data_IF_566982816392
#
_entry.id   IF_566982816392
#
_cell.length_a   1.000
_cell.length_b   1.000
_cell.length_c   1.000
_cell.angle_alpha   90.00
_cell.angle_beta   90.00
_cell.angle_gamma   90.00
#
_symmetry.space_group_name_H-M   'P 1'
#
loop_
_entity.id
_entity.type
_entity.pdbx_description
1 polymer ?
#
# COMPACT_ATOMS: atom_id res chain seq x y z
N UNK A 1 10.00 -17.82 -7.53
CA UNK A 1 10.14 -16.44 -6.41
C UNK A 1 8.96 -15.60 -6.27
N UNK A 2 8.70 -15.74 -4.69
CA UNK A 2 7.60 -14.49 -4.92
C UNK A 2 8.29 -12.93 -5.21
N UNK A 3 7.51 -12.29 -5.95
CA UNK A 3 8.00 -10.66 -6.66
C UNK A 3 8.07 -9.87 -4.77
N UNK A 4 7.24 -10.08 -4.42
CA UNK A 4 6.72 -9.35 -3.16
C UNK A 4 8.14 -9.79 -2.17
N UNK A 5 8.66 -10.96 -2.09
CA UNK A 5 10.14 -11.16 -0.89
C UNK A 5 11.70 -11.18 -1.73
N UNK A 6 11.18 -10.81 -3.57
CA UNK A 6 12.44 -10.05 -3.76
C UNK A 6 12.76 -8.42 -3.96
N UNK A 7 11.08 -8.01 -3.59
CA UNK A 7 11.25 -6.33 -3.69
C UNK A 7 12.06 -5.91 -2.96
N UNK A 8 13.51 -5.09 -3.50
CA UNK A 8 14.21 -4.29 -2.80
C UNK A 8 14.10 -2.87 -2.25
N UNK A 9 13.27 -2.02 -3.72
CA UNK A 9 12.50 -1.19 -3.70
C UNK A 9 11.48 -0.41 -3.36
N UNK A 10 11.18 0.54 -3.34
CA UNK A 10 9.46 1.32 -2.65
C UNK A 10 8.92 1.71 -4.45
N UNK A 11 7.76 1.25 -4.68
CA UNK A 11 7.52 1.41 -6.08
C UNK A 11 7.39 2.86 -6.07
N UNK A 12 7.28 3.68 -4.91
CA UNK A 12 6.91 5.19 -5.13
C UNK A 12 7.96 5.78 -5.13
N UNK A 13 8.80 6.12 -4.30
CA UNK A 13 9.79 7.06 -3.75
C UNK A 13 11.46 5.79 -4.50
N UNK A 14 11.29 4.62 -5.06
CA UNK A 14 12.45 4.43 -5.21
C UNK A 14 13.32 3.80 -3.93
N UNK A 15 13.19 4.34 -3.15
CA UNK A 15 14.00 4.23 -1.53
C UNK A 15 14.10 2.69 -1.09
N UNK A 16 14.96 2.17 -1.29
CA UNK A 16 15.19 0.74 -0.50
C UNK A 16 13.79 0.37 0.63
N UNK A 17 13.90 -0.83 0.91
CA UNK A 17 12.70 -1.60 1.64
C UNK A 17 13.50 -2.20 2.71
N UNK A 18 15.17 -1.83 3.27
CA UNK A 18 15.72 -2.67 4.20
C UNK A 18 15.15 -2.26 5.24
N UNK A 19 14.48 -0.82 5.89
CA UNK A 19 13.82 -0.94 7.06
C UNK A 19 12.15 -1.10 7.20
N UNK A 20 12.04 -2.04 5.95
CA UNK A 20 10.70 -2.28 6.54
C UNK A 20 9.38 -2.11 5.06
N UNK A 21 8.98 -2.79 4.17
CA UNK A 21 7.85 -2.76 3.58
C UNK A 21 6.61 -3.14 3.70
N UNK A 22 5.70 -2.43 3.24
CA UNK A 22 4.23 -2.69 3.86
C UNK A 22 3.87 -2.35 1.86
N UNK A 23 2.11 -3.34 1.87
CA UNK A 23 1.33 -2.90 1.42
C UNK A 23 0.39 -1.55 1.01
N UNK A 24 0.63 -1.00 0.05
CA UNK A 24 -0.37 0.55 0.60
C UNK A 24 -2.16 -0.10 0.53
N UNK A 25 -2.75 1.30 1.38
CA UNK A 25 -3.95 0.27 1.18
C UNK A 25 -4.58 1.20 0.02
N UNK A 26 -4.46 1.50 -1.08
CA UNK A 26 -5.09 2.68 -2.02
C UNK A 26 -4.84 1.25 -3.23
N UNK A 27 -3.32 0.75 -3.33
CA UNK A 27 -3.70 -0.25 -4.16
C UNK A 27 -2.36 -1.53 -4.44
N UNK A 28 -2.20 -2.36 -4.64
CA UNK A 28 -1.02 -3.43 -4.66
C UNK A 28 0.50 -2.51 -4.79
N UNK A 29 0.56 -1.33 -4.46
CA UNK A 29 2.11 -0.96 -4.53
C UNK A 29 3.23 -1.70 -3.08
N UNK A 30 4.06 -1.91 -2.97
CA UNK A 30 4.59 -2.11 -1.57
C UNK A 30 5.37 -1.06 -1.89
N UNK A 31 5.07 -0.45 -0.62
CA UNK A 31 5.93 1.08 -0.49
C UNK A 31 6.69 0.87 1.03
N UNK A 32 7.83 1.63 1.19
CA UNK A 32 8.15 2.13 2.16
C UNK A 32 7.78 2.56 3.54
N UNK A 33 8.23 2.15 4.64
CA UNK A 33 7.12 3.00 5.85
C UNK A 33 7.36 4.58 5.51
N UNK A 34 8.05 5.50 5.34
CA UNK A 34 7.92 6.80 4.43
C UNK A 34 6.42 7.37 3.97
N UNK A 35 6.67 6.47 2.69
CA UNK A 35 5.51 6.95 1.71
C UNK A 35 3.97 6.39 2.80
N UNK A 36 3.99 5.17 3.34
CA UNK A 36 3.13 4.40 4.51
C UNK A 36 2.69 5.69 5.40
N UNK A 37 3.83 6.52 5.74
CA UNK A 37 3.59 7.78 6.84
C UNK A 37 2.48 9.00 5.80
N UNK A 38 3.16 9.49 4.93
CA UNK A 38 2.31 10.13 3.95
C UNK A 38 1.21 9.68 3.65
N UNK A 39 0.73 8.61 3.16
CA UNK A 39 -0.84 7.74 2.80
C UNK A 39 -1.86 8.13 4.16
N UNK A 40 -1.20 7.93 5.31
CA UNK A 40 -1.62 8.35 6.76
C UNK A 40 -2.25 9.70 6.80
N UNK A 41 -2.01 10.65 6.28
CA UNK A 41 -1.62 12.23 5.94
C UNK A 41 -2.69 12.58 4.86
N UNK A 42 -2.77 11.36 4.04
CA UNK A 42 -3.75 11.83 3.05
C UNK A 42 -5.38 11.91 3.87
N UNK A 43 -6.10 13.12 2.92
CA UNK A 43 -7.59 13.33 3.60
C UNK A 43 -8.91 11.92 3.41
N UNK A 44 -8.20 11.62 2.29
CA UNK A 44 -9.26 9.55 1.83
C UNK A 44 -8.79 9.07 2.64
N UNK A 45 -7.45 8.58 3.20
CA UNK A 45 -7.01 7.34 3.72
C UNK A 45 -7.69 6.71 5.21
N UNK A 46 -9.03 7.14 4.98
CA UNK A 46 -9.76 6.48 6.31
C UNK A 46 -10.73 5.77 4.78
N UNK A 47 -11.40 6.39 4.00
CA UNK A 47 -11.62 5.51 2.65
C UNK A 47 -11.36 4.38 2.32
N UNK A 48 -10.01 4.54 2.52
CA UNK A 48 -8.90 3.05 1.52
C UNK A 48 -9.17 2.25 2.55
N UNK A 49 -8.73 2.77 3.84
CA UNK A 49 -8.78 1.75 5.01
C UNK A 49 -9.82 0.62 5.42
N UNK A 50 -11.37 1.69 5.29
CA UNK A 50 -12.16 1.03 5.67
C UNK A 50 -12.56 0.11 4.44
N UNK A 51 -12.72 0.83 2.92
CA UNK A 51 -12.72 -0.23 1.70
C UNK A 51 -11.64 -1.16 1.65
N UNK A 52 -10.77 -1.85 2.34
CA UNK A 52 -10.13 -2.39 2.43
C UNK A 52 -10.30 -3.81 3.51
N UNK A 53 -10.89 -3.12 4.66
CA UNK A 53 -11.40 -3.67 5.55
C UNK A 53 -12.77 -4.36 5.38
N UNK A 54 -13.51 -3.65 4.54
CA UNK A 54 -15.14 -4.22 4.10
C UNK A 54 -14.97 -5.85 3.53
N UNK A 55 -13.17 -5.50 2.47
CA UNK A 55 -13.20 -6.58 1.47
C UNK A 55 -12.43 -7.49 2.55
N UNK A 56 -12.04 -7.50 3.44
CA UNK A 56 -11.69 -8.18 4.15
C UNK A 56 -12.53 -9.34 5.15
N UNK A 57 -13.73 -8.45 5.94
CA UNK A 57 -14.45 -9.43 5.97
C UNK A 57 -15.59 -10.08 5.16
N UNK A 58 -15.21 -9.72 3.97
CA UNK A 58 -16.32 -10.49 3.05
C UNK A 58 -15.39 -12.21 2.76
N UNK A 59 -14.21 -11.82 3.14
CA UNK A 59 -13.04 -13.04 2.70
C UNK A 59 -12.12 -12.65 1.41
N UNK A 60 -12.50 -11.36 0.80
CA UNK A 60 -11.52 -11.01 -0.31
C UNK A 60 -10.62 -10.14 0.09
N UNK A 61 -9.46 -11.24 -0.14
CA UNK A 61 -8.26 -11.35 0.25
C UNK A 61 -7.43 -10.20 -0.76
N UNK A 62 -7.84 -10.52 -1.93
CA UNK A 62 -7.85 -10.07 -3.28
C UNK A 62 -7.77 -8.53 -3.94
N UNK A 63 -8.17 -7.96 -2.94
CA UNK A 63 -8.65 -6.11 -3.29
C UNK A 63 -7.82 -5.80 -3.59
N UNK A 64 -7.97 -4.83 -5.03
CA UNK A 64 -7.00 -4.06 -5.54
C UNK A 64 -6.89 -2.62 -4.59
N UNK A 65 -7.71 -2.47 -3.70
CA UNK A 65 -7.78 -0.97 -3.43
C UNK A 65 -8.67 -0.21 -3.96
N UNK A 66 -8.70 1.33 -3.48
CA UNK A 66 -9.54 2.13 -4.27
C UNK A 66 -8.86 2.84 -5.24
N UNK A 67 -7.65 2.86 -5.23
CA UNK A 67 -6.90 3.17 -6.52
C UNK A 67 -6.09 4.68 -5.69
N UNK A 68 -5.13 4.53 -6.26
CA UNK A 68 -4.11 5.63 -5.43
C UNK A 68 -3.80 7.32 -6.35
N UNK A 69 -4.76 8.23 -6.24
CA UNK A 69 -4.98 9.43 -6.46
C UNK A 69 -3.37 10.39 -6.34
N UNK A 70 -2.23 9.97 -6.71
CA UNK A 70 -1.12 10.78 -6.59
C UNK A 70 0.05 10.51 -7.57
N UNK A 71 1.15 11.26 -6.63
CA UNK A 71 2.59 11.16 -7.72
C UNK A 71 3.19 9.64 -7.58
N UNK A 72 3.48 8.94 -8.85
CA UNK A 72 4.33 7.81 -8.19
C UNK A 72 5.55 8.28 -7.15
#
# INVERSE_FOLDING_TARGET
MDAFLSQKFCDRCGKELTLGKITSMYNNDCICLECKRKERERADYKDAVKAVHEEEIKGNRNFEGIGFKGPP
#
